data_IF_835155486785
#
_entry.id   IF_835155486785
#
_cell.length_a   1.000
_cell.length_b   1.000
_cell.length_c   1.000
_cell.angle_alpha   90.00
_cell.angle_beta   90.00
_cell.angle_gamma   90.00
#
_symmetry.space_group_name_H-M   'P 1'
#
loop_
_entity.id
_entity.type
_entity.pdbx_description
1 polymer ?
#
# COMPACT_ATOMS: atom_id res chain seq x y z
N UNK A 1 -0.51 -5.00 -13.27
CA UNK A 1 0.32 -3.83 -13.35
C UNK A 1 1.19 -4.82 -12.57
N UNK A 2 2.52 -3.34 -13.07
CA UNK A 2 3.71 -3.56 -12.55
C UNK A 2 3.63 -2.64 -11.21
N UNK A 3 3.13 -3.41 -10.19
CA UNK A 3 3.01 -2.26 -8.79
C UNK A 3 4.67 -2.18 -8.03
N UNK A 4 5.63 -2.78 -8.52
CA UNK A 4 7.10 -2.94 -8.03
C UNK A 4 6.69 -4.02 -6.53
N UNK A 5 7.54 -3.69 -5.76
CA UNK A 5 7.67 -4.14 -4.52
C UNK A 5 7.86 -3.50 -3.21
N UNK A 6 7.67 -2.19 -3.61
CA UNK A 6 7.26 -1.29 -2.60
C UNK A 6 6.89 -1.61 -1.06
N UNK A 7 5.43 -1.99 -1.39
CA UNK A 7 4.71 -3.27 -0.34
C UNK A 7 4.90 -4.01 0.14
N UNK A 8 5.97 -4.56 -0.36
CA UNK A 8 6.44 -5.74 0.18
C UNK A 8 8.24 -5.26 1.02
N UNK A 9 8.15 -4.19 0.99
CA UNK A 9 9.15 -3.48 1.74
C UNK A 9 10.64 -3.47 1.10
N UNK A 10 10.67 -3.87 -0.07
CA UNK A 10 11.49 -3.66 -1.06
C UNK A 10 11.59 -2.43 -1.50
N UNK A 11 12.88 -1.53 -1.86
CA UNK A 11 13.30 -0.41 -2.55
C UNK A 11 12.49 0.55 -1.72
N UNK A 12 11.97 0.27 -0.18
CA UNK A 12 11.87 0.97 0.69
C UNK A 12 13.12 1.36 1.75
N UNK A 13 13.76 2.50 1.91
CA UNK A 13 14.89 2.47 2.95
C UNK A 13 14.42 2.00 4.25
N UNK A 14 13.80 1.72 4.87
CA UNK A 14 13.56 0.85 6.17
C UNK A 14 12.47 -0.19 6.30
N UNK A 15 12.28 -0.05 4.57
CA UNK A 15 10.99 -1.14 4.55
C UNK A 15 11.74 -2.66 4.44
N UNK A 16 11.16 -3.22 5.21
CA UNK A 16 11.23 -4.87 5.23
C UNK A 16 9.71 -5.62 5.51
N UNK A 17 9.95 -7.13 5.03
CA UNK A 17 8.41 -8.16 4.99
C UNK A 17 8.31 -7.70 6.75
N UNK A 18 6.67 -8.28 6.21
CA UNK A 18 6.05 -8.59 7.50
C UNK A 18 6.52 -9.80 8.52
N UNK A 19 7.15 -9.55 9.62
CA UNK A 19 8.27 -10.48 10.28
C UNK A 19 8.14 -9.87 12.11
N UNK A 20 8.72 -10.53 12.88
CA UNK A 20 9.07 -9.78 14.25
C UNK A 20 9.14 -8.35 14.35
N UNK A 21 9.09 -7.66 15.04
CA UNK A 21 9.73 -6.28 15.45
C UNK A 21 9.25 -5.22 14.30
N UNK A 22 8.57 -5.77 12.51
CA UNK A 22 8.23 -4.62 11.80
C UNK A 22 6.97 -3.94 12.17
N UNK A 23 7.27 -2.49 11.97
CA UNK A 23 6.40 -1.59 12.50
C UNK A 23 4.85 -2.01 11.32
N UNK A 24 3.49 -1.87 11.94
CA UNK A 24 2.36 -2.85 10.99
C UNK A 24 1.13 -1.66 11.46
N UNK A 25 1.09 -0.89 12.17
CA UNK A 25 0.03 0.03 12.48
C UNK A 25 0.98 1.32 12.64
N UNK A 26 0.73 2.68 11.87
CA UNK A 26 0.96 4.02 12.94
C UNK A 26 -0.51 4.76 12.71
N UNK A 27 0.07 5.90 13.47
CA UNK A 27 -0.79 7.07 14.41
C UNK A 27 0.05 8.37 14.22
N UNK A 28 -0.36 9.22 13.64
CA UNK A 28 0.44 10.82 13.69
C UNK A 28 -0.76 11.58 14.75
N UNK A 29 -0.02 11.78 15.40
CA UNK A 29 -1.20 12.88 15.99
C UNK A 29 -0.56 15.00 15.12
N UNK A 30 -2.09 14.86 14.58
CA UNK A 30 -1.80 16.07 13.70
C UNK A 30 -1.48 17.55 14.21
N UNK A 31 -1.26 17.81 15.48
CA UNK A 31 -0.63 18.98 16.64
C UNK A 31 1.24 19.17 16.51
N UNK A 32 1.10 17.93 16.76
CA UNK A 32 2.31 17.77 17.32
C UNK A 32 3.35 16.41 17.02
N UNK A 33 2.84 16.06 15.80
CA UNK A 33 3.72 15.07 14.80
C UNK A 33 4.26 13.69 15.63
N UNK A 34 3.82 13.91 17.46
CA UNK A 34 3.63 12.66 17.73
C UNK A 34 3.27 10.89 17.16
N UNK A 35 4.20 10.17 16.95
CA UNK A 35 4.07 8.86 16.24
C UNK A 35 3.88 7.95 17.62
N UNK A 36 2.51 7.51 17.25
CA UNK A 36 1.96 5.81 17.63
C UNK A 36 2.41 4.87 16.87
N UNK A 37 2.81 3.48 17.72
CA UNK A 37 2.81 2.72 16.20
C UNK A 37 2.80 0.91 17.11
N UNK A 38 2.21 0.44 16.31
CA UNK A 38 2.64 -1.28 17.12
C UNK A 38 3.60 -2.16 16.09
N UNK A 39 3.79 -2.75 16.28
CA UNK A 39 4.98 -3.77 16.00
C UNK A 39 4.18 -5.42 15.92
N UNK A 40 4.40 -5.98 15.07
CA UNK A 40 4.50 -7.60 14.87
C UNK A 40 5.28 -8.58 16.15
N UNK A 41 4.69 -9.68 16.83
CA UNK A 41 4.96 -9.85 17.97
C UNK A 41 5.27 -8.75 19.24
N UNK A 42 4.77 -7.56 19.39
CA UNK A 42 5.11 -6.18 19.97
C UNK A 42 6.70 -6.65 20.72
N UNK A 43 7.59 -7.10 19.99
CA UNK A 43 9.07 -6.50 19.36
C UNK A 43 9.64 -4.88 19.47
N UNK A 44 10.80 -4.66 19.90
CA UNK A 44 11.51 -3.21 19.18
C UNK A 44 11.37 -3.38 17.66
N UNK A 45 11.17 -2.21 17.31
CA UNK A 45 11.13 -2.35 15.93
C UNK A 45 12.15 -2.37 15.44
N UNK A 46 12.34 -2.58 14.10
CA UNK A 46 13.79 -2.88 13.19
C UNK A 46 13.35 -2.07 11.56
N UNK A 47 12.01 -2.27 11.16
CA UNK A 47 11.91 -0.96 10.24
C UNK A 47 10.01 -1.63 9.89
N UNK A 48 9.34 -1.20 9.02
CA UNK A 48 8.16 -1.10 8.49
C UNK A 48 7.67 -1.91 7.51
N UNK A 49 6.21 -2.57 7.83
CA UNK A 49 5.83 -3.24 6.47
C UNK A 49 5.03 -2.69 5.90
N UNK A 50 4.41 -3.17 4.76
CA UNK A 50 3.62 -2.56 3.79
C UNK A 50 2.33 -2.08 4.53
N UNK A 51 1.86 -2.86 5.36
CA UNK A 51 0.52 -1.82 6.03
C UNK A 51 1.18 -0.92 6.73
N UNK A 52 2.17 -1.12 7.70
CA UNK A 52 2.69 0.45 8.09
C UNK A 52 2.78 1.70 7.24
N UNK A 53 3.46 1.08 6.00
CA UNK A 53 3.73 1.98 5.06
C UNK A 53 2.76 2.76 4.41
N UNK A 54 1.51 1.76 4.34
CA UNK A 54 0.16 2.60 3.92
C UNK A 54 -0.51 3.49 5.14
N UNK A 55 -0.29 2.90 6.55
CA UNK A 55 -0.78 3.95 7.43
C UNK A 55 0.04 5.27 7.31
N UNK A 56 1.02 5.11 7.39
CA UNK A 56 1.94 6.09 7.53
C UNK A 56 1.79 7.22 6.46
N UNK A 57 1.72 6.68 5.17
CA UNK A 57 1.29 7.56 4.03
C UNK A 57 -0.06 8.65 4.42
N UNK A 58 -1.12 7.68 4.33
CA UNK A 58 -2.14 8.05 4.93
C UNK A 58 -2.10 9.07 6.16
N UNK A 59 -1.86 8.99 7.14
CA UNK A 59 -1.35 10.01 8.30
C UNK A 59 -0.28 11.13 8.24
N UNK A 60 0.33 10.90 7.55
CA UNK A 60 1.06 12.07 7.11
C UNK A 60 0.46 13.05 5.88
N UNK A 61 -0.62 12.53 5.45
CA UNK A 61 -1.15 13.33 4.11
C UNK A 61 -2.34 14.15 5.13
N UNK A 62 -2.83 13.34 6.17
CA UNK A 62 -3.98 13.88 7.35
C UNK A 62 -3.26 15.19 7.73
N UNK A 63 -2.20 14.75 8.42
CA UNK A 63 -1.42 15.77 9.50
C UNK A 63 -0.97 16.82 8.46
N UNK A 64 -0.98 16.93 7.09
CA UNK A 64 -0.40 17.94 6.36
C UNK A 64 1.21 17.29 6.30
N UNK A 65 1.89 16.73 6.64
CA UNK A 65 3.47 16.73 6.76
C UNK A 65 3.63 16.28 4.63
N UNK A 66 2.66 15.69 4.64
CA UNK A 66 2.55 15.76 2.91
C UNK A 66 1.71 16.52 2.15
N UNK A 67 2.33 17.23 1.50
CA UNK A 67 0.93 17.61 0.33
C UNK A 67 0.28 16.30 -0.65
N UNK A 68 -0.60 17.21 -1.08
CA UNK A 68 -1.42 15.71 -2.12
C UNK A 68 -0.47 15.63 -3.40
N UNK A 69 0.63 16.13 -3.67
CA UNK A 69 1.64 15.62 -4.66
C UNK A 69 2.73 14.37 -4.34
N UNK A 70 2.43 14.72 -2.50
CA UNK A 70 3.53 13.59 -1.99
C UNK A 70 5.23 14.25 -1.47
N UNK A 71 4.94 15.22 -1.81
CA UNK A 71 5.73 16.44 -1.38
C UNK A 71 5.97 16.34 0.58
N UNK A 72 7.04 16.70 0.81
CA UNK A 72 7.09 17.17 2.28
C UNK A 72 6.41 18.45 2.19
N UNK A 73 5.68 18.92 3.42
CA UNK A 73 5.20 20.40 3.48
C UNK A 73 6.31 21.08 4.24
N UNK A 74 6.75 21.95 3.27
CA UNK A 74 8.24 22.88 3.67
C UNK A 74 8.39 23.77 4.65
N UNK A 75 7.03 23.99 5.17
CA UNK A 75 6.46 24.75 6.63
C UNK A 75 6.91 24.01 8.06
N UNK A 76 7.26 22.61 8.06
CA UNK A 76 7.21 21.70 9.08
C UNK A 76 8.50 21.03 8.97
N UNK A 77 9.47 21.51 7.51
CA UNK A 77 10.89 20.93 8.11
C UNK A 77 11.57 21.84 9.31
N UNK A 78 12.38 20.96 9.90
CA UNK A 78 12.93 21.16 10.91
C UNK A 78 12.58 21.34 12.41
N UNK A 79 10.97 21.15 12.45
CA UNK A 79 10.17 20.29 13.19
C UNK A 79 10.85 19.37 13.86
N UNK A 80 10.27 18.83 14.87
CA UNK A 80 11.10 17.39 15.67
C UNK A 80 11.54 16.34 15.27
N UNK A 81 10.25 15.63 13.84
CA UNK A 81 10.68 14.17 13.19
C UNK A 81 10.78 14.81 11.85
N UNK A 82 11.06 15.83 11.55
CA UNK A 82 10.76 15.98 10.11
C UNK A 82 12.42 16.81 9.90
N UNK A 83 13.13 15.93 9.39
CA UNK A 83 14.75 15.95 9.29
C UNK A 83 14.87 16.48 7.36
N UNK A 84 15.61 17.64 7.37
CA UNK A 84 16.60 17.44 6.00
C UNK A 84 18.03 17.00 6.15
N UNK A 85 18.50 16.57 5.30
CA UNK A 85 19.84 15.66 5.44
C UNK A 85 20.07 14.96 4.00
N UNK A 86 21.62 15.76 3.63
CA UNK A 86 21.80 15.54 2.49
C UNK A 86 21.15 15.83 1.12
N UNK A 87 19.88 16.89 1.05
CA UNK A 87 19.35 17.26 0.24
C UNK A 87 17.91 16.70 0.08
N UNK A 88 17.89 15.43 1.17
CA UNK A 88 16.36 14.61 1.07
C UNK A 88 15.79 15.06 2.40
N UNK A 89 14.60 15.16 2.34
CA UNK A 89 13.99 15.21 3.79
C UNK A 89 13.36 14.35 4.04
N UNK A 90 12.93 13.65 5.52
CA UNK A 90 12.88 12.58 6.06
C UNK A 90 12.26 12.66 7.21
N UNK A 91 11.00 11.61 7.22
CA UNK A 91 10.28 11.89 8.66
C UNK A 91 10.66 10.54 9.50
N UNK A 92 11.08 10.99 10.83
CA UNK A 92 11.36 9.68 11.74
C UNK A 92 9.72 9.22 12.41
N UNK A 93 9.74 7.96 12.01
CA UNK A 93 8.70 6.91 12.48
C UNK A 93 9.04 6.53 14.01
N UNK A 94 10.19 5.77 14.22
CA UNK A 94 10.61 5.38 15.70
C UNK A 94 12.22 5.97 15.38
N UNK A 95 12.56 6.26 16.73
CA UNK A 95 13.79 7.51 17.31
C UNK A 95 14.71 6.44 17.75
N UNK A 96 16.28 6.22 17.74
CA UNK A 96 16.82 5.41 18.12
C UNK A 96 17.46 4.29 19.14
N UNK A 97 16.96 5.52 20.11
CA UNK A 97 16.44 5.03 21.60
C UNK A 97 15.25 3.27 22.07
N UNK A 98 14.09 3.65 20.75
CA UNK A 98 13.08 2.82 20.58
C UNK A 98 13.70 1.68 20.22
N UNK A 99 14.23 1.84 18.98
CA UNK A 99 14.85 0.31 18.20
C UNK A 99 15.62 -0.73 18.50
N UNK A 100 15.78 -1.68 18.22
CA UNK A 100 16.75 -2.58 18.37
C UNK A 100 18.15 -2.38 17.65
N UNK A 101 18.05 -1.92 16.46
CA UNK A 101 18.87 -1.27 15.47
C UNK A 101 19.91 -0.54 15.93
N UNK A 102 19.81 0.35 16.85
CA UNK A 102 20.52 1.20 17.46
C UNK A 102 20.57 2.58 16.50
N UNK A 103 18.96 2.54 15.50
CA UNK A 103 19.58 3.62 14.37
C UNK A 103 17.58 3.78 14.40
N UNK A 104 17.98 5.08 14.04
CA UNK A 104 15.86 5.73 13.19
C UNK A 104 15.34 4.94 12.75
N UNK A 105 14.10 5.09 12.52
CA UNK A 105 13.51 4.16 10.97
C UNK A 105 12.77 5.27 10.39
N UNK A 106 12.70 5.73 9.52
CA UNK A 106 12.31 6.96 8.76
C UNK A 106 11.66 6.50 7.61
N UNK A 107 11.04 7.17 6.94
CA UNK A 107 10.40 7.37 5.66
C UNK A 107 10.75 8.39 4.73
N UNK A 108 11.83 8.42 3.85
CA UNK A 108 12.52 9.17 3.03
C UNK A 108 11.53 9.93 1.94
N UNK A 109 11.57 11.11 1.08
CA UNK A 109 11.02 11.21 -0.07
C UNK A 109 10.92 10.42 -1.61
N UNK A 110 12.07 9.33 -1.26
CA UNK A 110 12.10 8.06 -2.46
C UNK A 110 11.01 7.58 -1.93
N UNK A 111 11.05 7.21 -0.59
CA UNK A 111 10.42 5.97 0.00
C UNK A 111 8.42 6.82 -0.47
N UNK A 112 8.23 7.14 -0.47
CA UNK A 112 6.90 8.18 -0.71
C UNK A 112 7.00 8.17 -2.22
N UNK A 113 7.63 8.21 -2.92
CA UNK A 113 7.75 7.96 -4.36
C UNK A 113 7.43 6.74 -4.79
N UNK A 114 8.15 5.45 -4.36
CA UNK A 114 8.04 4.28 -4.38
C UNK A 114 6.51 3.72 -4.34
N UNK A 115 6.28 4.43 -3.03
CA UNK A 115 4.63 4.00 -2.67
C UNK A 115 3.64 4.94 -3.69
N UNK A 116 3.83 5.83 -4.29
CA UNK A 116 2.89 6.51 -4.67
C UNK A 116 2.97 5.36 -6.62
N UNK A 117 4.17 5.57 -6.58
CA UNK A 117 4.11 4.56 -7.89
C UNK A 117 3.40 3.17 -7.87
N UNK A 118 3.68 2.60 -6.54
CA UNK A 118 2.92 1.69 -6.61
C UNK A 118 1.32 1.29 -6.27
N UNK A 119 0.99 2.82 -5.67
CA UNK A 119 -0.54 2.66 -5.75
C UNK A 119 -1.25 3.73 -6.89
N UNK A 120 -0.76 3.98 -7.89
CA UNK A 120 -0.70 4.89 -9.15
C UNK A 120 -1.29 3.09 -10.04
N UNK A 121 -0.50 2.09 -9.84
CA UNK A 121 -0.25 0.89 -10.67
C UNK A 121 -1.88 0.50 -10.64
N UNK A 122 -2.03 0.24 -9.13
CA UNK A 122 -3.39 -0.75 -8.71
C UNK A 122 -4.98 0.41 -9.14
N UNK A 123 -4.62 1.71 -9.07
CA UNK A 123 -5.26 2.53 -9.24
C UNK A 123 -5.64 2.47 -11.16
N UNK A 124 -4.58 2.95 -11.67
CA UNK A 124 -4.81 3.33 -13.48
C UNK A 124 -5.56 1.63 -13.74
N UNK A 125 -4.75 0.33 -13.04
CA UNK A 125 -4.57 -0.84 -13.86
C UNK A 125 -6.65 -0.88 -13.88
N UNK A 126 -6.61 -0.99 -12.58
CA UNK A 126 -8.42 -0.77 -12.16
C UNK A 126 -9.45 -0.10 -12.99
N UNK A 127 -8.75 1.07 -13.44
CA UNK A 127 -9.59 2.29 -13.94
C UNK A 127 -9.73 1.35 -15.78
N UNK A 128 -8.61 1.02 -16.03
CA UNK A 128 -8.30 0.63 -17.36
C UNK A 128 -8.92 -0.66 -17.50
N UNK A 129 -9.28 -1.56 -16.41
CA UNK A 129 -9.73 -2.74 -16.79
C UNK A 129 -11.19 -2.16 -16.77
N UNK A 130 -11.74 -1.67 -15.99
CA UNK A 130 -13.32 -1.23 -16.60
C UNK A 130 -13.58 -0.62 -17.60
N UNK A 131 -13.10 0.24 -18.01
CA UNK A 131 -13.02 1.29 -19.38
C UNK A 131 -12.94 0.16 -20.46
N UNK A 132 -12.20 -1.07 -20.17
CA UNK A 132 -11.76 -1.59 -21.41
C UNK A 132 -12.94 -2.84 -21.26
N UNK A 133 -14.03 -3.25 -20.34
CA UNK A 133 -14.79 -4.05 -20.38
C UNK A 133 -16.28 -3.31 -20.52
N UNK A 134 -16.92 -1.84 -19.98
CA UNK A 134 -17.49 -1.31 -20.26
C UNK A 134 -17.54 0.31 -19.33
N UNK A 135 -17.62 1.41 -19.61
CA UNK A 135 -17.63 2.19 -19.11
C UNK A 135 -18.68 2.85 -17.92
N UNK A 136 -19.80 2.08 -17.92
CA UNK A 136 -20.94 2.34 -17.28
C UNK A 136 -20.65 1.46 -16.15
N UNK A 137 -19.49 0.29 -16.17
CA UNK A 137 -19.53 -0.85 -15.00
C UNK A 137 -19.34 -0.01 -13.50
N UNK A 138 -20.19 -0.29 -12.64
CA UNK A 138 -19.67 -0.01 -11.42
C UNK A 138 -18.97 -1.05 -10.98
N UNK A 139 -18.23 -1.34 -9.64
CA UNK A 139 -17.45 -1.85 -9.00
C UNK A 139 -18.33 -2.08 -7.98
N UNK A 140 -18.82 -3.56 -7.64
CA UNK A 140 -19.58 -4.14 -6.33
C UNK A 140 -19.04 -4.44 -5.36
N UNK A 141 -17.91 -5.33 -4.98
CA UNK A 141 -17.40 -5.62 -4.19
C UNK A 141 -15.48 -5.71 -4.64
N UNK A 142 -14.57 -5.98 -3.97
CA UNK A 142 -13.46 -6.03 -3.68
C UNK A 142 -13.02 -6.43 -2.80
N UNK A 143 -12.25 -7.58 -3.23
CA UNK A 143 -11.51 -8.80 -2.88
C UNK A 143 -9.99 -8.44 -2.64
N UNK A 144 -9.41 -8.45 -1.52
CA UNK A 144 -8.06 -8.67 -1.20
C UNK A 144 -7.30 -9.39 -0.71
N UNK A 145 -6.55 -10.00 -1.48
CA UNK A 145 -5.79 -11.49 -1.31
C UNK A 145 -4.22 -11.01 -0.85
N UNK A 146 -3.68 -12.26 -0.75
CA UNK A 146 -2.53 -12.22 -0.31
C UNK A 146 -1.15 -11.77 0.99
N UNK A 147 -0.47 -11.42 1.04
CA UNK A 147 0.31 -11.22 2.44
C UNK A 147 0.21 -9.72 2.39
N UNK A 148 -0.29 -9.07 1.56
CA UNK A 148 -0.13 -7.50 1.89
C UNK A 148 -1.85 -7.14 2.24
N UNK A 149 -2.57 -7.84 1.38
CA UNK A 149 -4.08 -7.49 1.16
C UNK A 149 -4.63 -7.80 2.35
N UNK A 150 -4.20 -8.93 3.38
CA UNK A 150 -4.52 -8.96 4.33
C UNK A 150 -4.50 -9.00 5.96
N UNK A 151 -3.80 -7.94 5.79
CA UNK A 151 -3.27 -6.82 6.84
C UNK A 151 -3.28 -5.15 6.92
N UNK A 152 -3.29 -5.06 5.65
CA UNK A 152 -3.20 -3.47 5.16
C UNK A 152 -4.78 -2.90 5.62
N UNK A 153 -4.62 -1.71 6.28
CA UNK A 153 -5.43 -0.65 6.66
C UNK A 153 -6.57 -0.58 5.39
N UNK A 154 -7.77 -1.25 5.07
CA UNK A 154 -8.41 -0.81 3.63
C UNK A 154 -9.26 0.18 3.91
N UNK A 155 -9.32 1.65 5.10
CA UNK A 155 -9.61 2.89 5.29
C UNK A 155 -8.63 4.02 4.51
N UNK A 156 -7.55 3.08 5.14
CA UNK A 156 -5.88 3.84 4.51
C UNK A 156 -5.99 3.95 3.01
N UNK A 157 -5.65 2.46 2.82
CA UNK A 157 -5.67 2.27 1.36
C UNK A 157 -6.57 2.83 0.38
N UNK A 158 -7.49 2.83 0.51
CA UNK A 158 -8.67 3.87 -0.13
C UNK A 158 -8.50 5.12 0.21
N UNK A 159 -8.48 5.71 1.35
CA UNK A 159 -7.62 7.25 1.37
C UNK A 159 -6.69 7.60 0.15
N UNK A 160 -5.62 6.55 0.28
CA UNK A 160 -4.20 7.37 -0.42
C UNK A 160 -4.64 7.07 -2.17
N UNK A 161 -5.81 6.49 -2.23
CA UNK A 161 -6.54 6.21 -3.98
C UNK A 161 -5.68 4.73 -4.20
N UNK A 162 -5.33 3.36 -3.18
CA UNK A 162 -4.97 2.80 -3.89
C UNK A 162 -6.33 1.43 -4.27
N UNK A 163 -7.47 1.27 -3.13
CA UNK A 163 -8.38 1.08 -3.48
C UNK A 163 -9.25 1.97 -4.32
N UNK A 164 -10.39 1.52 -5.23
CA UNK A 164 -11.57 2.67 -5.81
C UNK A 164 -12.17 3.12 -4.48
N UNK A 165 -12.60 4.14 -5.33
CA UNK A 165 -14.19 4.64 -4.87
C UNK A 165 -15.07 3.33 -4.51
N UNK A 166 -15.39 3.07 -3.70
CA UNK A 166 -16.44 2.16 -2.81
C UNK A 166 -16.41 2.15 -1.14
N UNK A 167 -18.19 1.10 -0.98
CA UNK A 167 -18.66 1.65 0.54
C UNK A 167 -17.35 0.51 1.09
N UNK A 168 -17.17 1.10 2.18
CA UNK A 168 -15.63 0.14 2.99
C UNK A 168 -16.61 -1.19 3.58
N UNK A 169 -17.85 -1.10 3.55
CA UNK A 169 -18.41 -2.44 3.99
C UNK A 169 -18.65 -3.73 2.82
N UNK A 170 -18.24 -3.35 1.43
CA UNK A 170 -17.83 -4.12 -0.06
C UNK A 170 -16.31 -4.06 -0.05
N UNK A 171 -15.36 -4.22 0.62
CA UNK A 171 -14.09 -4.28 0.70
C UNK A 171 -13.94 -5.37 1.65
N UNK A 172 -13.39 -6.71 0.95
CA UNK A 172 -13.10 -8.11 1.51
C UNK A 172 -11.66 -8.19 1.48
N UNK A 173 -10.89 -8.65 2.81
CA UNK A 173 -9.94 -9.58 3.04
C UNK A 173 -10.24 -10.97 2.91
N UNK A 174 -9.27 -11.69 2.49
CA UNK A 174 -9.71 -12.79 1.89
C UNK A 174 -8.59 -13.49 2.08
N UNK A 175 -7.39 -13.15 2.83
CA UNK A 175 -6.30 -14.28 2.89
C UNK A 175 -5.54 -14.82 1.64
N UNK A 176 -4.43 -15.89 1.83
CA UNK A 176 -4.15 -16.64 0.89
C UNK A 176 -5.08 -17.35 -0.12
N UNK A 177 -5.61 -16.63 -0.95
CA UNK A 177 -6.41 -16.90 -1.39
C UNK A 177 -5.96 -18.16 -2.69
N UNK A 178 -4.89 -18.29 -3.04
CA UNK A 178 -4.41 -18.92 -3.85
C UNK A 178 -3.94 -20.43 -3.32
N UNK A 179 -3.71 -20.41 -1.95
CA UNK A 179 -3.43 -21.72 -1.26
C UNK A 179 -5.47 -22.28 -0.75
N UNK A 180 -6.00 -21.82 -0.13
CA UNK A 180 -7.15 -21.66 -0.52
C UNK A 180 -8.28 -22.20 -1.66
N UNK A 181 -7.48 -21.88 -2.35
CA UNK A 181 -8.23 -22.35 -3.68
C UNK A 181 -7.75 -23.58 -4.06
N UNK A 182 -6.29 -23.67 -3.63
CA UNK A 182 -5.53 -25.07 -4.25
C UNK A 182 -6.03 -26.27 -3.15
N UNK A 183 -6.21 -25.85 -2.39
CA UNK A 183 -7.31 -26.94 -1.24
C UNK A 183 -8.60 -27.25 -1.79
N UNK A 184 -9.29 -26.39 -2.09
CA UNK A 184 -10.57 -26.72 -2.42
C UNK A 184 -10.62 -27.72 -3.77
N UNK A 185 -9.53 -27.32 -5.09
CA UNK A 185 -9.66 -27.90 -6.22
C UNK A 185 -8.80 -29.15 -5.70
N UNK A 186 -8.10 -29.11 -4.74
CA UNK A 186 -7.81 -30.56 -4.52
C UNK A 186 -8.66 -31.88 -4.06
N UNK A 187 -9.73 -30.87 -3.23
CA UNK A 187 -10.40 -32.18 -2.97
C UNK A 187 -12.10 -32.77 -3.04
N UNK A 188 -12.16 -31.64 -4.91
CA UNK A 188 -13.25 -31.63 -5.29
C UNK A 188 -13.27 -31.69 -6.48
N UNK A 189 -13.45 -32.35 -6.94
CA UNK A 189 -13.58 -32.56 -8.35
C UNK A 189 -14.41 -31.94 -9.51
N UNK A 190 -16.04 -31.46 -8.37
CA UNK A 190 -16.81 -30.26 -9.70
C UNK A 190 -16.08 -29.15 -9.52
N UNK A 191 -15.41 -28.78 -8.34
CA UNK A 191 -14.74 -27.52 -8.17
C UNK A 191 -13.28 -27.33 -9.21
N UNK A 192 -12.73 -28.65 -9.70
CA UNK A 192 -11.67 -28.83 -10.30
C UNK A 192 -12.16 -28.18 -11.56
N UNK A 193 -13.28 -29.00 -12.00
CA UNK A 193 -14.10 -28.99 -13.88
C UNK A 193 -14.71 -27.44 -14.04
N UNK A 194 -15.06 -26.92 -12.53
CA UNK A 194 -15.54 -25.73 -12.78
C UNK A 194 -14.28 -24.52 -13.00
N UNK A 195 -13.35 -24.81 -12.17
CA UNK A 195 -11.95 -24.25 -12.28
C UNK A 195 -11.46 -23.98 -13.88
N UNK A 196 -11.31 -25.19 -14.33
CA UNK A 196 -11.34 -25.40 -15.91
C UNK A 196 -11.51 -24.59 -17.07
N UNK A 197 -13.34 -24.37 -16.44
CA UNK A 197 -14.23 -23.90 -17.19
C UNK A 197 -14.12 -22.19 -17.53
N UNK A 198 -13.56 -21.96 -16.15
CA UNK A 198 -13.72 -20.10 -15.58
C UNK A 198 -12.24 -20.03 -16.43
N UNK A 199 -10.99 -20.23 -16.05
CA UNK A 199 -10.48 -20.01 -17.13
C UNK A 199 -9.85 -19.70 -18.61
N UNK A 200 -11.04 -20.48 -19.07
CA UNK A 200 -11.59 -20.10 -20.29
C UNK A 200 -11.64 -19.11 -20.82
N UNK A 201 -12.93 -18.41 -19.46
CA UNK A 201 -13.70 -16.71 -19.81
C UNK A 201 -12.70 -16.06 -19.62
N UNK A 202 -11.10 -16.08 -19.00
CA UNK A 202 -10.56 -15.33 -18.29
C UNK A 202 -9.56 -14.60 -19.69
N UNK A 203 -9.61 -13.26 -19.47
CA UNK A 203 -8.52 -12.69 -20.37
C UNK A 203 -7.79 -11.79 -19.67
N UNK A 204 -6.84 -11.81 -20.95
CA UNK A 204 -5.87 -11.29 -20.20
C UNK A 204 -5.66 -9.91 -21.12
N UNK A 205 -5.53 -8.65 -20.06
CA UNK A 205 -5.51 -7.48 -20.80
C UNK A 205 -4.44 -6.94 -20.17
N UNK A 206 -2.98 -6.61 -21.95
CA UNK A 206 -2.14 -6.20 -21.40
C UNK A 206 -2.45 -4.35 -21.02
N UNK A 207 -2.87 -3.93 -20.09
CA UNK A 207 -2.36 -2.34 -20.07
C UNK A 207 -1.09 -1.43 -20.20
N UNK A 208 -0.21 -2.21 -19.90
CA UNK A 208 0.96 -0.88 -20.07
C UNK A 208 0.88 -0.50 -21.85
N UNK A 209 0.55 -1.45 -22.80
CA UNK A 209 0.58 -1.19 -24.40
C UNK A 209 -0.59 -0.16 -24.40
N UNK A 210 -1.37 0.21 -23.58
CA UNK A 210 -2.93 1.03 -23.76
C UNK A 210 -1.68 2.79 -23.67
N UNK A 211 -2.66 3.57 -24.96
CA UNK A 211 -2.26 5.08 -25.34
C UNK A 211 -2.85 5.57 -23.55
N UNK A 212 -3.69 5.20 -23.30
CA UNK A 212 -4.21 6.01 -22.22
C UNK A 212 -3.77 5.67 -20.52
N UNK A 213 -2.77 4.39 -20.89
CA UNK A 213 -2.47 4.13 -19.37
C UNK A 213 -1.27 5.09 -18.79
N UNK A 214 -0.65 5.90 -19.86
CA UNK A 214 0.58 6.69 -18.86
C UNK A 214 -0.37 7.77 -18.48
N UNK A 215 -1.42 8.23 -19.22
CA UNK A 215 -2.23 9.23 -18.37
C UNK A 215 -2.58 9.31 -17.22
N UNK A 216 -3.83 8.04 -17.56
CA UNK A 216 -4.44 7.41 -15.94
C UNK A 216 -3.34 6.94 -14.93
N UNK A 217 -1.60 6.59 -14.82
CA UNK A 217 -0.97 6.72 -13.89
C UNK A 217 -0.46 7.54 -13.59
N UNK A 218 -0.37 8.77 -14.64
CA UNK A 218 0.40 10.20 -13.70
C UNK A 218 -0.97 10.42 -13.20
N UNK A 219 -1.92 10.39 -13.84
CA UNK A 219 -3.25 11.31 -13.10
C UNK A 219 -3.14 10.38 -11.43
N UNK A 220 -2.99 9.36 -11.47
CA UNK A 220 -2.96 8.36 -9.84
C UNK A 220 -1.91 8.54 -8.94
N UNK A 221 -0.58 9.31 -9.10
CA UNK A 221 0.22 9.67 -8.45
C UNK A 221 -0.14 10.95 -7.46
N UNK A 222 -1.23 11.32 -7.51
CA UNK A 222 -1.99 12.29 -6.48
C UNK A 222 -3.20 11.69 -5.65
#
# INVERSE_FOLDING_TARGET
CAAGSALEGAHISDGMRAAAGAIDTIKIDPQNFDVSYSTIKNKKPIGICGSGLVDAIAEMLRSKILTRSGNFNKEFIDQERILKRNNNIEFIIAKREETSIGKEIKISQNDIRQIQMAKAAFYSGTRLILKHLDTKLEIKRVFLAGAFGNYINKYNAKFIGMIPDISDENIFQIGNAAGTGAQLVLLNKNLREKVKKLIKKIQYIEIATKKEFQKEYTDAMY
#
